data_IF_527235067552
#
_entry.id   IF_527235067552
#
_cell.length_a   1.000
_cell.length_b   1.000
_cell.length_c   1.000
_cell.angle_alpha   90.00
_cell.angle_beta   90.00
_cell.angle_gamma   90.00
#
_symmetry.space_group_name_H-M   'P 1'
#
loop_
_entity.id
_entity.type
_entity.pdbx_description
1 polymer ?
#
# COMPACT_ATOMS: atom_id res chain seq x y z
N UNK A 1 -6.74 -12.07 10.35
CA UNK A 1 -7.55 -11.58 10.06
C UNK A 1 -7.05 -11.08 8.19
N UNK A 2 -7.88 -11.10 7.36
CA UNK A 2 -7.31 -10.83 5.88
C UNK A 2 -7.79 -9.50 5.72
N UNK A 3 -6.80 -8.82 5.28
CA UNK A 3 -7.39 -7.04 4.67
C UNK A 3 -6.82 -7.38 3.87
N UNK A 4 -7.80 -6.59 2.93
CA UNK A 4 -7.49 -5.56 1.35
C UNK A 4 -7.63 -4.16 1.24
N UNK A 5 -5.97 -3.87 0.62
CA UNK A 5 -5.87 -2.86 0.78
C UNK A 5 -5.92 -2.53 -0.69
N UNK A 6 -7.18 -1.21 -1.00
CA UNK A 6 -7.57 -1.03 -2.60
C UNK A 6 -6.93 0.11 -3.24
N UNK A 7 -6.51 0.18 -4.20
CA UNK A 7 -6.25 1.44 -4.95
C UNK A 7 -6.31 1.43 -6.11
N UNK A 8 -5.58 2.60 -7.21
CA UNK A 8 -6.31 2.59 -8.34
C UNK A 8 -5.44 1.91 -9.48
N UNK A 9 -3.90 2.02 -8.85
CA UNK A 9 -2.82 1.82 -9.45
C UNK A 9 -2.14 0.46 -9.03
N UNK A 10 -1.82 0.48 -7.41
CA UNK A 10 -1.51 -0.44 -6.84
C UNK A 10 0.08 -0.43 -7.08
N UNK A 11 0.61 0.83 -7.40
CA UNK A 11 2.23 0.89 -7.26
C UNK A 11 2.53 1.82 -6.47
N UNK A 12 1.94 2.68 -5.88
CA UNK A 12 2.87 3.54 -4.89
C UNK A 12 1.70 3.41 -3.59
N UNK A 13 0.98 4.02 -3.44
CA UNK A 13 0.08 4.35 -2.44
C UNK A 13 -0.80 3.16 -1.84
N UNK A 14 -1.43 2.45 -1.98
CA UNK A 14 -1.49 0.69 -1.57
C UNK A 14 -0.36 0.04 -1.28
N UNK A 15 0.48 -0.24 -2.17
CA UNK A 15 1.67 -0.84 -1.39
C UNK A 15 2.70 -0.31 -0.31
N UNK A 16 2.62 0.77 -0.17
CA UNK A 16 3.20 1.40 1.04
C UNK A 16 2.17 1.22 2.28
N UNK A 17 0.96 1.58 1.93
CA UNK A 17 -0.05 0.98 3.01
C UNK A 17 0.00 -0.58 3.47
N UNK A 18 0.12 -1.32 2.13
CA UNK A 18 -0.16 -2.72 2.73
C UNK A 18 0.81 -3.07 4.24
N UNK A 19 2.38 -2.45 2.96
CA UNK A 19 3.50 -2.82 3.87
C UNK A 19 3.49 -2.50 5.32
N UNK A 20 3.33 -1.22 5.89
CA UNK A 20 2.99 -0.63 6.59
C UNK A 20 1.78 -1.50 7.68
N UNK A 21 1.20 -1.88 7.15
CA UNK A 21 -0.41 -2.99 8.16
C UNK A 21 0.55 -4.02 8.30
N UNK A 22 1.36 -4.68 7.70
CA UNK A 22 2.10 -6.23 7.96
C UNK A 22 3.00 -5.71 9.20
N UNK A 23 4.14 -5.03 8.55
CA UNK A 23 4.59 -4.17 9.87
C UNK A 23 4.41 -3.85 11.26
N UNK A 24 3.30 -3.21 11.07
CA UNK A 24 2.16 -2.83 12.72
C UNK A 24 1.96 -4.24 13.46
N UNK A 25 1.50 -5.16 12.20
CA UNK A 25 1.27 -6.76 12.69
C UNK A 25 1.32 -7.72 12.29
N UNK A 26 1.94 -8.54 12.09
CA UNK A 26 2.89 -9.40 11.05
C UNK A 26 2.27 -10.34 10.71
N UNK A 27 1.17 -10.61 11.71
CA UNK A 27 0.24 -11.82 11.84
C UNK A 27 -1.21 -11.36 10.79
N UNK A 28 -1.44 -10.32 10.86
CA UNK A 28 -2.37 -9.73 9.50
C UNK A 28 -1.80 -10.32 8.04
N UNK A 29 -2.96 -11.05 7.47
CA UNK A 29 -2.89 -11.23 6.20
C UNK A 29 -3.26 -10.03 5.11
N UNK A 30 -2.23 -9.57 4.88
CA UNK A 30 -2.84 -8.17 3.88
C UNK A 30 -2.06 -8.35 2.40
N UNK A 31 -2.96 -7.93 1.60
CA UNK A 31 -3.17 -8.51 0.02
C UNK A 31 -3.42 -6.53 -0.77
N UNK A 32 -2.40 -6.12 -1.12
CA UNK A 32 -2.95 -4.88 -2.00
C UNK A 32 -3.38 -5.16 -3.63
N UNK A 33 -4.33 -4.01 -4.13
CA UNK A 33 -4.69 -4.53 -5.11
C UNK A 33 -5.11 -3.66 -5.93
N UNK A 34 -4.97 -3.18 -7.09
CA UNK A 34 -5.36 -1.86 -8.36
C UNK A 34 -6.59 -2.06 -9.21
N UNK A 35 -7.87 -1.16 -9.19
CA UNK A 35 -8.89 -1.13 -10.19
C UNK A 35 -7.98 -1.35 -11.52
N UNK A 36 -6.83 -0.83 -11.56
CA UNK A 36 -6.33 -0.25 -13.30
C UNK A 36 -4.71 -0.50 -12.86
N UNK A 37 -4.11 -1.57 -12.64
CA UNK A 37 -3.28 -1.87 -11.75
C UNK A 37 -1.76 -1.67 -12.72
N UNK A 38 -0.67 -1.27 -12.55
CA UNK A 38 0.51 -0.60 -13.36
C UNK A 38 1.08 -1.98 -13.45
N UNK A 39 2.12 -2.48 -14.21
CA UNK A 39 2.86 -2.85 -14.60
C UNK A 39 3.90 -3.69 -13.19
N UNK A 40 4.57 -2.23 -12.71
CA UNK A 40 5.58 -2.07 -11.75
C UNK A 40 5.11 -1.04 -10.89
N UNK A 41 5.79 -1.61 -9.30
CA UNK A 41 5.38 -0.61 -8.45
C UNK A 41 6.54 0.45 -8.68
N UNK A 42 6.24 1.72 -8.33
CA UNK A 42 6.83 3.05 -8.53
C UNK A 42 8.20 3.38 -7.95
N UNK A 43 9.76 3.18 -8.64
CA UNK A 43 10.83 3.45 -8.40
C UNK A 43 10.81 4.20 -7.14
N UNK A 44 10.41 4.96 -6.88
CA UNK A 44 10.36 6.30 -5.88
C UNK A 44 9.98 5.64 -4.99
N UNK A 45 9.00 5.11 -4.82
CA UNK A 45 8.24 4.41 -3.54
C UNK A 45 9.13 3.05 -2.73
N UNK A 46 9.65 2.66 -3.80
CA UNK A 46 10.81 1.69 -3.20
C UNK A 46 11.72 2.35 -2.71
N UNK A 47 11.96 3.41 -3.20
CA UNK A 47 13.03 4.13 -2.45
C UNK A 47 12.88 4.64 -1.19
N UNK A 48 11.88 5.26 -0.99
CA UNK A 48 11.58 5.96 0.44
C UNK A 48 11.23 4.68 1.53
N UNK A 49 10.39 4.03 1.05
CA UNK A 49 10.10 2.99 1.92
C UNK A 49 11.35 1.63 2.17
N UNK A 50 12.73 2.00 1.26
CA UNK A 50 13.48 1.19 2.30
C UNK A 50 14.67 1.81 2.93
N UNK A 51 13.82 3.35 3.11
CA UNK A 51 14.35 4.74 4.23
C UNK A 51 13.70 3.72 5.52
N UNK A 52 12.65 3.34 5.64
CA UNK A 52 11.88 2.92 6.79
C UNK A 52 12.31 1.63 6.61
N UNK A 53 13.47 0.31 6.29
CA UNK A 53 13.72 -0.56 6.52
C UNK A 53 13.14 -1.67 5.93
N UNK A 54 11.78 -1.37 4.72
CA UNK A 54 10.69 -1.97 4.16
C UNK A 54 11.44 -1.99 2.60
N UNK A 55 11.67 -3.13 2.32
CA UNK A 55 11.55 -3.38 0.76
C UNK A 55 10.98 -3.94 -0.37
N UNK A 56 10.30 -2.91 -1.01
CA UNK A 56 9.05 -3.21 -1.85
C UNK A 56 9.45 -3.63 -3.24
N UNK A 57 10.81 -3.77 -3.48
CA UNK A 57 11.51 -4.20 -4.91
C UNK A 57 10.69 -5.32 -5.69
N UNK A 58 10.45 -6.21 -4.95
CA UNK A 58 10.14 -7.63 -5.28
C UNK A 58 8.55 -7.60 -5.41
N UNK A 59 7.61 -5.90 -5.43
CA UNK A 59 6.20 -6.12 -5.47
C UNK A 59 5.91 -5.84 -6.90
N UNK A 60 4.73 -6.54 -7.12
CA UNK A 60 4.24 -6.32 -8.57
C UNK A 60 2.80 -6.15 -8.25
N UNK A 61 2.42 -5.25 -8.77
CA UNK A 61 1.09 -4.53 -8.82
C UNK A 61 -0.22 -5.73 -9.26
N UNK A 62 -1.19 -6.04 -8.46
CA UNK A 62 -1.94 -7.11 -8.52
C UNK A 62 -3.19 -6.42 -9.18
N UNK A 63 -4.30 -7.14 -10.08
CA UNK A 63 -5.26 -6.64 -10.66
C UNK A 63 -6.42 -7.07 -9.20
N UNK A 64 -7.28 -6.16 -9.14
CA UNK A 64 -8.43 -6.33 -8.26
C UNK A 64 -9.08 -6.92 -8.34
N UNK A 65 -9.73 -7.32 -10.04
CA UNK A 65 -10.75 -8.18 -10.40
C UNK A 65 -10.50 -9.52 -10.68
N UNK A 66 -8.80 -9.75 -9.99
CA UNK A 66 -8.80 -10.95 -9.63
C UNK A 66 -8.84 -12.22 -8.38
N UNK A 67 -9.80 -11.28 -7.44
CA UNK A 67 -9.87 -11.55 -6.25
C UNK A 67 -11.27 -11.26 -5.58
N UNK A 68 -11.74 -12.01 -4.92
CA UNK A 68 -13.16 -11.73 -4.31
C UNK A 68 -12.68 -10.85 -2.94
N UNK A 69 -13.96 -9.44 -3.07
CA UNK A 69 -13.79 -9.22 -2.02
C UNK A 69 -14.28 -9.77 -0.81
N UNK A 70 -15.66 -10.39 -0.72
CA UNK A 70 -15.57 -11.71 0.48
C UNK A 70 -14.59 -12.22 0.88
N UNK A 71 -13.94 -12.43 0.44
CA UNK A 71 -12.60 -13.34 1.02
C UNK A 71 -11.82 -12.52 2.59
N UNK A 72 -12.16 -11.68 1.92
CA UNK A 72 -11.51 -10.38 2.95
C UNK A 72 -12.18 -9.82 4.57
N UNK A 73 -11.78 -10.01 5.47
CA UNK A 73 -12.72 -9.64 7.08
C UNK A 73 -12.70 -7.86 6.97
N UNK A 74 -11.89 -7.01 6.18
CA UNK A 74 -12.00 -5.30 6.12
C UNK A 74 -11.06 -4.91 4.64
N UNK A 75 -11.84 -3.91 3.87
CA UNK A 75 -11.32 -3.32 2.85
C UNK A 75 -10.85 -2.01 3.15
N UNK A 76 -9.61 -1.76 2.87
CA UNK A 76 -9.04 -0.46 3.11
C UNK A 76 -8.91 0.44 1.79
N UNK A 77 -9.52 1.33 1.01
CA UNK A 77 -9.63 1.84 0.26
C UNK A 77 -8.69 3.31 0.46
N UNK A 78 -7.29 3.20 -0.25
CA UNK A 78 -6.83 4.17 -0.21
C UNK A 78 -6.69 4.96 -1.20
N UNK A 79 -6.87 6.11 -0.95
CA UNK A 79 -7.03 7.41 -2.03
C UNK A 79 -5.42 7.89 -2.44
N UNK A 80 -5.22 7.23 -3.46
CA UNK A 80 -4.03 7.46 -4.56
C UNK A 80 -3.96 9.10 -4.45
N UNK A 81 -2.68 9.73 -4.01
CA UNK A 81 -2.14 10.72 -4.18
C UNK A 81 -1.24 11.15 -5.21
N UNK A 82 -1.92 12.49 -6.10
CA UNK A 82 -0.82 12.68 -6.92
C UNK A 82 0.88 12.90 -6.01
N UNK A 83 1.42 13.12 -7.00
CA UNK A 83 3.18 13.07 -6.37
C UNK A 83 3.69 14.07 -7.61
N UNK A 84 4.57 15.02 -6.73
CA UNK A 84 5.09 15.90 -7.69
C UNK A 84 6.83 14.50 -7.88
N UNK A 85 7.15 15.07 -8.83
CA UNK A 85 8.24 13.73 -9.14
C UNK A 85 9.43 13.95 -8.19
N UNK A 86 9.75 14.26 -7.08
CA UNK A 86 10.55 14.91 -6.45
C UNK A 86 10.71 13.76 -4.95
N UNK A 87 12.12 13.64 -4.30
CA UNK A 87 11.86 12.45 -3.55
C UNK A 87 11.46 12.89 -2.32
N UNK A 88 11.60 14.31 -2.30
CA UNK A 88 10.84 14.54 -0.70
C UNK A 88 9.20 15.01 -1.10
N UNK A 89 9.03 14.76 -1.92
CA UNK A 89 7.05 14.81 -2.21
C UNK A 89 6.74 13.31 -1.76
N UNK A 90 7.19 12.44 -2.33
CA UNK A 90 7.23 10.91 -1.98
C UNK A 90 7.76 10.63 -0.56
N UNK A 91 8.37 11.15 0.13
CA UNK A 91 8.85 11.28 1.53
C UNK A 91 7.60 11.45 2.60
N UNK A 92 7.28 12.83 1.98
CA UNK A 92 5.64 12.79 2.54
C UNK A 92 4.41 12.66 2.55
N UNK A 93 4.25 11.46 1.47
CA UNK A 93 3.15 10.56 0.69
C UNK A 93 3.50 9.38 2.17
N UNK A 94 4.75 9.66 2.10
CA UNK A 94 4.97 7.61 2.78
C UNK A 94 4.49 8.33 4.45
N UNK A 95 5.20 9.74 4.46
CA UNK A 95 4.93 9.73 6.34
C UNK A 95 3.47 9.70 6.39
N UNK A 96 2.69 10.33 5.47
CA UNK A 96 0.77 10.42 5.35
C UNK A 96 0.50 9.06 5.77
N UNK A 97 0.75 8.44 4.69
CA UNK A 97 0.49 7.03 4.21
C UNK A 97 0.45 6.23 5.86
N UNK A 98 1.86 6.38 6.51
CA UNK A 98 2.04 5.79 7.35
C UNK A 98 1.45 5.82 8.73
N UNK A 99 0.99 6.97 8.92
CA UNK A 99 0.01 7.73 9.85
C UNK A 99 -1.76 7.32 9.48
N UNK A 100 -1.85 7.21 8.61
CA UNK A 100 -3.10 7.21 7.62
C UNK A 100 -3.65 5.05 8.08
N UNK A 101 -2.39 4.27 7.89
CA UNK A 101 -2.47 3.34 7.87
C UNK A 101 -2.42 2.87 9.22
N UNK A 102 -1.99 3.44 10.43
CA UNK A 102 -2.12 3.17 11.93
C UNK A 102 -2.99 3.45 11.94
N UNK A 103 -3.91 4.48 12.27
CA UNK A 103 -5.28 4.65 12.29
C UNK A 103 -6.48 3.31 11.99
N UNK A 104 -6.01 3.09 10.79
CA UNK A 104 -6.78 2.25 10.17
C UNK A 104 -6.81 0.76 10.78
N UNK A 105 -5.34 0.63 11.15
CA UNK A 105 -5.05 -0.71 12.41
C UNK A 105 -5.67 -0.63 13.81
N UNK A 106 -5.59 0.41 14.26
CA UNK A 106 -6.13 0.69 15.47
C UNK A 106 -7.83 0.71 15.91
N UNK A 107 -8.59 1.11 13.96
CA UNK A 107 -10.02 0.58 14.21
C UNK A 107 -9.75 -1.03 14.16
N UNK A 108 -8.99 -2.06 14.03
CA UNK A 108 -9.80 -3.27 13.86
C UNK A 108 -10.40 -3.69 15.10
#
# INVERSE_FOLDING_TARGET
MRILVLTETDACCGPMAAAFLHDYSPSLEVVSAGNNPLEAVDPMAVTVMKECLIDLSGYVPRDAKMLNVSDFDRVYECLEMTCPNTIDAYREIRDCIKNEAYLFFRGL
#
